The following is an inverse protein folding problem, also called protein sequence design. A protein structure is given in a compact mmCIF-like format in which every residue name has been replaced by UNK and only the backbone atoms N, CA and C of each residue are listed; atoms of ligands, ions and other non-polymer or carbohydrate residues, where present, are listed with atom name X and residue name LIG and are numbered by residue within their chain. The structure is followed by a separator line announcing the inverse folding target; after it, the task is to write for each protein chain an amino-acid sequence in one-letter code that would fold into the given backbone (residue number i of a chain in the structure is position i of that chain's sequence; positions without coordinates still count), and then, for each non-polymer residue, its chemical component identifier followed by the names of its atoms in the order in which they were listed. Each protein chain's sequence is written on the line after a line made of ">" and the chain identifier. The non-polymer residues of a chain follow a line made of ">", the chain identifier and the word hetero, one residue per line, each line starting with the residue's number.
data_IF_235421149546
#
_entry.id   IF_235421149546
#
_cell.length_a   1.000
_cell.length_b   1.000
_cell.length_c   1.000
_cell.angle_alpha   90.00
_cell.angle_beta   90.00
_cell.angle_gamma   90.00
#
_symmetry.space_group_name_H-M   'P 1'
#
loop_
_entity.id
_entity.type
_entity.pdbx_description
1 polymer ?
#
# COMPACT_ATOMS: atom_id res chain seq x y z
N UNK A 1 40.68 27.96 15.46
CA UNK A 1 39.77 26.97 15.47
C UNK A 1 38.20 26.44 14.46
N UNK A 2 38.69 26.84 13.62
CA UNK A 2 37.80 27.10 12.23
C UNK A 2 37.53 25.95 11.54
N UNK A 3 38.88 25.07 11.14
CA UNK A 3 38.98 23.79 10.37
C UNK A 3 37.80 23.11 10.93
N UNK A 4 38.26 22.33 12.03
CA UNK A 4 37.51 21.43 12.81
C UNK A 4 35.56 21.51 12.91
N UNK A 5 35.13 23.09 13.58
CA UNK A 5 34.03 23.45 13.11
C UNK A 5 33.42 23.63 11.64
N UNK A 6 34.25 23.91 10.42
CA UNK A 6 33.99 23.62 9.06
C UNK A 6 33.81 22.50 8.89
N UNK A 7 34.58 21.36 8.94
CA UNK A 7 34.70 19.58 8.57
C UNK A 7 33.38 19.40 9.56
N UNK A 8 33.01 19.91 10.91
CA UNK A 8 31.41 18.68 11.25
C UNK A 8 30.09 20.03 10.72
N UNK A 9 30.14 21.07 9.96
CA UNK A 9 29.18 21.47 9.35
C UNK A 9 29.09 21.13 8.00
N UNK A 10 30.34 20.52 7.35
CA UNK A 10 29.82 19.73 6.05
C UNK A 10 29.34 18.40 6.37
N UNK A 11 30.33 17.84 7.65
CA UNK A 11 29.68 16.08 7.59
C UNK A 11 28.34 16.67 7.87
N UNK A 12 27.74 17.57 9.22
CA UNK A 12 26.33 17.40 9.53
C UNK A 12 25.22 17.59 8.21
N UNK A 13 25.84 18.76 6.98
CA UNK A 13 25.36 18.89 6.11
C UNK A 13 25.21 17.25 4.95
N UNK A 14 26.10 16.71 5.12
CA UNK A 14 26.05 15.36 3.89
C UNK A 14 25.58 14.58 4.94
N UNK A 15 25.22 14.33 6.06
CA UNK A 15 24.41 13.43 6.53
C UNK A 15 23.04 13.47 6.32
N UNK A 16 22.63 14.86 6.42
CA UNK A 16 21.49 15.34 6.33
C UNK A 16 21.06 15.02 4.86
N UNK A 17 21.56 15.35 4.12
CA UNK A 17 21.66 14.99 2.56
C UNK A 17 21.20 13.49 1.88
N UNK A 18 22.49 12.76 2.80
CA UNK A 18 21.90 11.08 2.41
C UNK A 18 20.63 10.88 3.16
N UNK A 19 20.50 11.31 4.51
CA UNK A 19 19.20 10.89 5.24
C UNK A 19 17.31 11.38 4.05
N UNK A 20 17.83 12.53 3.83
CA UNK A 20 16.33 13.14 2.49
C UNK A 20 16.82 12.18 1.42
N UNK A 21 17.87 11.79 0.90
CA UNK A 21 18.15 10.88 -0.04
C UNK A 21 17.19 9.71 -0.17
N UNK A 22 17.29 9.34 1.35
CA UNK A 22 16.65 8.04 1.61
C UNK A 22 15.45 8.24 1.86
N UNK A 23 15.09 9.19 2.35
CA UNK A 23 13.46 9.31 2.69
C UNK A 23 13.20 9.23 1.34
N UNK A 24 13.33 10.26 0.18
CA UNK A 24 12.99 10.26 -0.94
C UNK A 24 12.94 8.97 -1.96
N UNK A 25 14.06 7.91 -1.80
CA UNK A 25 14.19 6.76 -2.43
C UNK A 25 12.88 5.67 -1.77
N UNK A 26 12.70 5.75 -0.19
CA UNK A 26 11.53 4.87 0.46
C UNK A 26 10.76 5.88 -0.22
N UNK A 27 10.09 6.68 -0.46
CA UNK A 27 8.95 7.06 -0.65
C UNK A 27 8.50 7.04 -2.61
N UNK A 28 9.58 6.31 -2.71
CA UNK A 28 9.51 6.65 -4.81
C UNK A 28 9.10 4.79 -4.96
N UNK A 29 9.47 4.06 -3.87
CA UNK A 29 9.50 2.65 -3.68
C UNK A 29 8.61 2.15 -3.50
N UNK A 30 7.80 2.81 -2.39
CA UNK A 30 6.51 2.71 -2.02
C UNK A 30 5.64 3.53 -3.07
N UNK A 31 5.07 4.15 -3.76
CA UNK A 31 4.93 4.65 -4.96
C UNK A 31 4.42 3.86 -6.18
N UNK A 32 5.80 2.95 -6.48
CA UNK A 32 5.82 2.20 -7.69
C UNK A 32 5.09 0.83 -6.76
N UNK A 33 5.56 0.18 -5.76
CA UNK A 33 4.36 -0.71 -5.18
C UNK A 33 2.81 -0.29 -5.30
N UNK A 34 2.74 1.02 -4.67
CA UNK A 34 1.37 1.48 -4.82
C UNK A 34 0.52 1.12 -5.79
N UNK A 35 1.55 1.49 -7.04
CA UNK A 35 0.92 1.65 -8.86
C UNK A 35 0.98 0.12 -9.41
N UNK A 36 1.91 -1.34 -8.57
CA UNK A 36 2.05 -2.38 -8.59
C UNK A 36 0.56 -3.14 -8.34
N UNK A 37 0.05 -2.61 -7.05
CA UNK A 37 -1.12 -2.76 -6.37
C UNK A 37 -2.61 -2.81 -7.10
N UNK A 38 -2.28 -1.32 -7.56
CA UNK A 38 -3.57 -1.02 -8.83
C UNK A 38 -3.11 -1.70 -9.94
N UNK A 39 -2.40 -1.83 -10.43
CA UNK A 39 -2.17 -3.04 -11.93
C UNK A 39 -2.39 -4.03 -11.41
N UNK A 40 -2.38 -4.93 -10.15
CA UNK A 40 -3.02 -6.17 -10.15
C UNK A 40 -4.42 -5.94 -9.62
N UNK A 41 -5.05 -5.36 -9.17
CA UNK A 41 -6.21 -5.02 -8.65
C UNK A 41 -7.31 -5.16 -10.03
N UNK A 42 -6.62 -4.14 -11.42
CA UNK A 42 -7.33 -4.11 -12.50
C UNK A 42 -7.45 -5.34 -12.64
N UNK A 43 -6.02 -6.19 -12.98
CA UNK A 43 -5.94 -7.43 -13.10
C UNK A 43 -7.01 -8.59 -12.62
N UNK A 44 -7.34 -8.47 -11.62
CA UNK A 44 -8.18 -9.40 -11.09
C UNK A 44 -9.59 -9.10 -11.48
N UNK A 45 -9.98 -7.71 -11.52
CA UNK A 45 -11.61 -7.49 -12.15
C UNK A 45 -11.69 -7.93 -13.31
N UNK A 46 -10.28 -8.11 -14.53
CA UNK A 46 -10.09 -8.25 -15.60
C UNK A 46 -10.92 -9.89 -15.61
N UNK A 47 -10.14 -10.73 -14.68
CA UNK A 47 -9.96 -12.43 -14.34
C UNK A 47 -11.69 -12.10 -13.86
N UNK A 48 -12.44 -11.48 -12.42
CA UNK A 48 -13.64 -11.73 -12.55
C UNK A 48 -14.37 -11.49 -13.91
N UNK A 49 -14.55 -10.49 -14.37
CA UNK A 49 -14.90 -10.68 -15.99
C UNK A 49 -15.42 -11.71 -16.25
N UNK A 50 -13.98 -12.30 -17.02
CA UNK A 50 -13.93 -13.32 -17.59
C UNK A 50 -14.50 -14.26 -16.86
N UNK A 51 -14.45 -15.18 -15.71
CA UNK A 51 -14.95 -16.03 -15.06
C UNK A 51 -16.54 -15.96 -15.35
N UNK A 52 -17.34 -14.56 -15.27
CA UNK A 52 -18.79 -14.02 -15.49
C UNK A 52 -19.22 -14.72 -16.93
N UNK A 53 -18.06 -14.08 -17.76
CA UNK A 53 -18.78 -14.24 -19.34
C UNK A 53 -18.19 -16.17 -19.38
N UNK A 54 -17.18 -16.81 -19.26
CA UNK A 54 -16.45 -17.80 -19.74
C UNK A 54 -16.85 -19.03 -19.19
N UNK A 55 -17.52 -18.72 -17.72
CA UNK A 55 -17.39 -20.06 -16.85
C UNK A 55 -16.27 -20.46 -16.64
N UNK A 56 -16.55 -22.02 -16.93
CA UNK A 56 -15.91 -23.15 -16.76
C UNK A 56 -14.44 -22.94 -17.94
N UNK A 57 -14.72 -21.98 -18.59
CA UNK A 57 -13.39 -21.76 -19.90
C UNK A 57 -12.91 -20.62 -19.32
N UNK A 58 -12.99 -19.98 -18.59
CA UNK A 58 -12.77 -19.04 -18.34
C UNK A 58 -10.87 -19.03 -17.46
N UNK A 59 -9.79 -18.13 -17.80
CA UNK A 59 -8.10 -17.92 -17.92
C UNK A 59 -7.88 -18.26 -16.63
N UNK A 60 -8.86 -18.28 -15.44
CA UNK A 60 -8.58 -17.91 -14.23
C UNK A 60 -10.02 -18.69 -13.27
N UNK A 61 -9.70 -19.54 -12.13
CA UNK A 61 -10.84 -19.67 -11.28
C UNK A 61 -10.64 -18.83 -10.18
N UNK A 62 -12.22 -18.70 -9.48
CA UNK A 62 -12.43 -18.17 -8.58
C UNK A 62 -11.57 -18.05 -7.40
N UNK A 63 -11.03 -19.00 -7.28
CA UNK A 63 -10.00 -19.42 -6.01
C UNK A 63 -9.03 -18.51 -6.04
N UNK A 64 -8.33 -18.64 -7.50
CA UNK A 64 -6.97 -18.23 -7.95
C UNK A 64 -7.14 -16.69 -7.68
N UNK A 65 -8.44 -15.84 -8.25
CA UNK A 65 -8.59 -14.53 -8.53
C UNK A 65 -8.54 -14.09 -6.76
N UNK A 66 -9.55 -14.92 -6.40
CA UNK A 66 -9.55 -14.51 -4.65
C UNK A 66 -8.04 -14.79 -3.80
N UNK A 67 -7.28 -15.62 -4.09
CA UNK A 67 -5.84 -15.39 -3.36
C UNK A 67 -4.98 -14.59 -3.55
N UNK A 68 -5.35 -13.98 -5.29
CA UNK A 68 -4.99 -12.68 -5.51
C UNK A 68 -5.49 -11.46 -5.34
N UNK A 69 -6.27 -10.91 -4.84
CA UNK A 69 -7.30 -10.68 -4.29
C UNK A 69 -7.25 -10.20 -2.52
N UNK A 70 -6.48 -10.92 -1.79
CA UNK A 70 -5.81 -11.46 -0.30
C UNK A 70 -4.46 -11.22 -1.01
N UNK A 71 -3.34 -11.40 -1.93
CA UNK A 71 -1.91 -10.77 -1.73
C UNK A 71 -2.38 -8.81 -1.92
N UNK A 72 -3.25 -8.95 -3.30
CA UNK A 72 -3.43 -7.46 -3.18
C UNK A 72 -3.55 -6.57 -1.93
N UNK A 73 -4.91 -6.94 -1.07
CA UNK A 73 -5.13 -6.33 0.07
C UNK A 73 -4.18 -6.47 0.75
N UNK A 74 -3.41 -7.50 0.76
CA UNK A 74 -1.92 -7.24 1.90
C UNK A 74 -1.23 -6.39 1.57
N UNK A 75 -0.80 -6.17 0.33
CA UNK A 75 0.40 -5.39 0.04
C UNK A 75 0.05 -3.97 -0.39
N UNK A 76 -1.70 -3.82 -0.19
CA UNK A 76 -2.25 -2.60 -0.39
C UNK A 76 -2.21 -2.40 1.74
N UNK A 77 -2.53 -2.74 2.51
CA UNK A 77 -2.40 -2.50 3.61
C UNK A 77 -0.81 -2.10 4.23
N UNK A 78 -0.04 -2.95 3.69
CA UNK A 78 1.50 -2.41 3.82
C UNK A 78 1.89 -1.19 3.74
N UNK A 79 1.75 -0.64 1.99
CA UNK A 79 1.70 0.28 1.64
C UNK A 79 0.90 1.49 2.70
N UNK A 80 -0.45 1.21 2.70
CA UNK A 80 -1.30 2.02 3.13
C UNK A 80 -0.56 2.58 4.62
N UNK A 81 0.00 1.78 5.74
CA UNK A 81 0.75 1.29 6.81
C UNK A 81 2.00 2.49 6.86
N UNK A 82 2.68 2.48 5.59
CA UNK A 82 4.28 3.28 5.73
C UNK A 82 3.42 4.39 5.12
N UNK A 83 2.58 4.79 5.26
CA UNK A 83 1.60 6.33 4.20
C UNK A 83 1.59 7.12 5.59
N UNK A 84 0.91 6.14 6.47
CA UNK A 84 0.71 6.45 7.66
C UNK A 84 1.24 6.67 8.72
N UNK A 85 2.86 6.49 8.79
CA UNK A 85 4.10 6.51 9.49
C UNK A 85 4.65 7.56 8.77
N UNK A 86 4.37 7.60 7.40
CA UNK A 86 4.55 9.25 6.76
C UNK A 86 3.75 10.31 7.19
N UNK A 87 2.78 10.20 7.33
CA UNK A 87 1.38 11.31 8.00
C UNK A 87 1.81 11.69 9.60
N UNK A 88 2.41 10.91 10.32
CA UNK A 88 2.21 10.88 11.91
C UNK A 88 3.42 11.64 11.77
N UNK A 89 4.92 11.39 11.02
CA UNK A 89 5.94 12.13 11.13
C UNK A 89 5.88 12.89 10.71
N UNK A 90 4.84 13.86 9.80
CA UNK A 90 4.97 14.81 9.30
C UNK A 90 3.84 15.71 9.99
N UNK A 91 2.71 15.16 10.79
CA UNK A 91 2.09 15.89 12.30
C UNK A 91 2.91 16.13 13.53
N UNK A 92 3.88 15.42 13.50
CA UNK A 92 4.90 15.30 14.42
C UNK A 92 5.73 16.60 14.58
N UNK A 93 6.38 16.65 13.38
CA UNK A 93 7.22 17.81 13.25
C UNK A 93 6.14 19.01 12.61
N UNK A 94 4.86 19.25 12.29
CA UNK A 94 4.54 20.50 11.86
C UNK A 94 3.21 20.18 12.40
N UNK A 95 2.53 20.70 13.50
CA UNK A 95 1.38 20.34 14.27
C UNK A 95 0.39 21.61 13.71
N UNK A 96 -0.26 21.14 12.18
CA UNK A 96 -0.70 22.07 11.56
C UNK A 96 -2.41 20.99 11.47
N UNK A 97 -3.57 21.96 11.37
CA UNK A 97 -5.10 21.46 11.04
C UNK A 97 -5.00 20.92 9.70
N UNK A 98 -4.31 21.32 8.43
CA UNK A 98 -4.27 20.15 7.86
C UNK A 98 -3.56 18.71 7.62
N UNK A 99 -2.16 19.10 8.59
CA UNK A 99 -1.45 17.75 8.63
C UNK A 99 -2.18 16.77 9.88
N UNK A 100 -2.87 17.03 10.65
CA UNK A 100 -3.76 16.54 11.74
C UNK A 100 -4.90 15.63 10.87
N UNK A 101 -5.45 16.45 9.68
CA UNK A 101 -6.73 15.81 8.46
C UNK A 101 -5.70 14.97 7.90
N UNK A 102 -4.93 15.23 7.34
CA UNK A 102 -4.08 14.16 6.70
C UNK A 102 -3.56 12.78 7.25
N UNK A 103 -3.26 13.01 8.83
CA UNK A 103 -2.96 11.82 9.73
C UNK A 103 -4.63 11.34 9.83
N UNK A 104 -5.93 11.69 10.07
CA UNK A 104 -7.10 11.10 10.01
C UNK A 104 -7.29 10.17 9.10
N UNK A 105 -6.99 11.07 7.54
CA UNK A 105 -7.15 10.36 6.73
C UNK A 105 -6.36 8.46 6.42
N UNK A 106 -4.89 9.49 6.89
CA UNK A 106 -4.21 7.85 6.45
C UNK A 106 -4.48 6.54 7.41
N UNK A 107 -5.09 6.92 8.65
CA UNK A 107 -5.80 6.16 9.81
C UNK A 107 -6.88 5.18 9.32
N UNK A 108 -7.70 6.15 8.84
CA UNK A 108 -8.99 5.51 8.21
C UNK A 108 -8.38 4.37 6.69
N UNK A 109 -7.96 4.98 6.36
CA UNK A 109 -7.40 4.28 5.30
C UNK A 109 -6.89 2.81 5.53
N UNK A 110 -6.11 3.25 6.65
CA UNK A 110 -5.49 1.65 6.93
C UNK A 110 -6.83 0.78 7.62
N UNK A 111 -7.43 1.45 8.49
CA UNK A 111 -8.49 1.00 9.06
C UNK A 111 -9.40 0.05 7.97
N UNK A 112 -9.74 0.61 6.74
CA UNK A 112 -10.09 0.38 5.75
C UNK A 112 -9.76 -0.98 5.22
N UNK A 113 -8.36 -0.80 4.86
CA UNK A 113 -7.43 -1.62 4.18
C UNK A 113 -6.96 -3.25 5.22
N UNK A 114 -7.44 -3.25 6.33
CA UNK A 114 -7.06 -3.89 6.97
C UNK A 114 -8.60 -4.80 7.09
N UNK A 115 -9.42 -4.10 7.60
CA UNK A 115 -10.67 -4.64 7.41
C UNK A 115 -11.26 -5.63 6.22
N UNK A 116 -10.80 -4.73 5.04
CA UNK A 116 -10.75 -5.31 3.48
C UNK A 116 -10.13 -7.00 3.54
N UNK A 117 -8.72 -6.97 4.00
CA UNK A 117 -7.89 -8.09 3.99
C UNK A 117 -8.38 -9.13 5.13
N UNK A 118 -8.91 -8.55 6.04
CA UNK A 118 -9.70 -9.64 6.86
C UNK A 118 -10.85 -10.11 6.39
N UNK A 119 -11.47 -9.66 5.92
CA UNK A 119 -12.66 -10.01 5.23
C UNK A 119 -12.63 -10.73 3.96
N UNK A 120 -11.55 -10.64 3.01
CA UNK A 120 -11.31 -11.52 2.27
C UNK A 120 -10.87 -13.00 2.62
N UNK A 121 -10.03 -13.04 3.80
CA UNK A 121 -9.48 -14.14 4.42
C UNK A 121 -10.23 -14.76 5.04
N UNK A 122 -11.30 -14.14 5.72
CA UNK A 122 -12.50 -14.98 6.74
C UNK A 122 -13.39 -15.36 5.39
N UNK A 123 -13.64 -15.01 4.41
CA UNK A 123 -15.03 -15.50 3.35
C UNK A 123 -14.86 -16.32 3.01
N UNK A 124 -15.49 -17.95 3.30
CA UNK A 124 -15.69 -19.03 2.79
C UNK A 124 -15.94 -19.14 1.60
N UNK A 125 -15.38 -19.53 0.42
CA UNK A 125 -15.76 -20.54 -1.31
C UNK A 125 -16.77 -20.39 -1.19
N UNK A 126 -17.79 -20.04 -1.85
CA UNK A 126 -18.81 -20.61 -2.90
C UNK A 126 -18.01 -20.57 -3.77
N UNK A 127 -17.82 -22.16 -4.41
CA UNK A 127 -18.00 -21.87 -5.60
C UNK A 127 -19.32 -21.99 -6.60
N UNK A 128 -18.96 -21.20 -7.37
CA UNK A 128 -20.60 -20.26 -8.16
C UNK A 128 -20.91 -21.44 -8.76
N UNK A 129 -19.89 -21.98 -9.74
CA UNK A 129 -20.30 -23.49 -9.72
C UNK A 129 -21.59 -24.50 -9.34
N UNK A 130 -21.22 -24.44 -8.48
CA UNK A 130 -22.10 -25.68 -7.20
C UNK A 130 -23.71 -25.25 -7.28
N UNK A 131 -24.26 -23.77 -7.80
CA UNK A 131 -25.50 -23.74 -7.57
C UNK A 131 -26.12 -23.47 -8.76
N UNK A 132 -25.11 -24.12 -10.03
CA UNK A 132 -25.69 -24.74 -11.72
C UNK A 132 -25.78 -26.46 -11.82
N UNK A 133 -25.21 -26.92 -11.04
CA UNK A 133 -25.52 -28.16 -11.26
C UNK A 133 -27.21 -29.01 -10.81
#
# INVERSE_FOLDING_TARGET
>A
MDQFYFNNQQQNQQQNLQAEIESLNTQILFMLILIGSISLSIYIIEGYKDLLMNGLNARHTQEELQDYAIIASTITTIVTSYFLYVAFKTYKSQPTASNAIFLLVAVLIVIATVLRTVTLAATPFENVNDAFV
#
